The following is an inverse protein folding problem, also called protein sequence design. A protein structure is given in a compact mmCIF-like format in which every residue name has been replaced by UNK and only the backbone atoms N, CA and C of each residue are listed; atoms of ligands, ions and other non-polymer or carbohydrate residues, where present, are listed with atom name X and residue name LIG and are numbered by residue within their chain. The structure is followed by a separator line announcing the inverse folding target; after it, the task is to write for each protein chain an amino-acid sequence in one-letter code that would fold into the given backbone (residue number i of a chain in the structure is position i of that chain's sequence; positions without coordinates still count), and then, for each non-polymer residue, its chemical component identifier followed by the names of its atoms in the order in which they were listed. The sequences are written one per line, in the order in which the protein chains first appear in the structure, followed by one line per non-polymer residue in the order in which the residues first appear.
data_IF_254982372422
#
_entry.id   IF_254982372422
#
_cell.length_a   1.000
_cell.length_b   1.000
_cell.length_c   1.000
_cell.angle_alpha   90.00
_cell.angle_beta   90.00
_cell.angle_gamma   90.00
#
_symmetry.space_group_name_H-M   'P 1'
#
loop_
_entity.id
_entity.type
_entity.pdbx_description
1 polymer ?
#
# COMPACT_ATOMS: atom_id res chain seq x y z
N UNK A 1 -3.13 33.33 -54.13
CA UNK A 1 -4.01 32.61 -54.38
C UNK A 1 -3.22 31.38 -54.78
N UNK A 2 -3.57 30.23 -54.03
CA UNK A 2 -3.14 29.48 -53.61
C UNK A 2 -3.89 27.42 -53.47
N UNK A 3 -3.44 26.63 -54.04
CA UNK A 3 -4.15 25.34 -54.07
C UNK A 3 -3.81 24.88 -52.13
N UNK A 4 -5.04 24.26 -51.87
CA UNK A 4 -5.40 23.10 -50.39
C UNK A 4 -3.95 22.91 -50.14
N UNK A 5 -3.15 22.45 -50.69
CA UNK A 5 -1.63 21.76 -50.84
C UNK A 5 -0.59 22.90 -50.15
N UNK A 6 -0.53 23.82 -50.98
CA UNK A 6 0.29 25.41 -50.40
C UNK A 6 -0.27 25.62 -49.53
N UNK A 7 -1.21 26.27 -49.38
CA UNK A 7 -1.93 26.62 -48.42
C UNK A 7 -1.22 25.74 -46.29
N UNK A 8 -1.87 24.55 -46.89
CA UNK A 8 -1.74 23.58 -45.67
C UNK A 8 -0.21 23.78 -45.31
N UNK A 9 0.81 23.92 -46.61
CA UNK A 9 2.12 23.50 -46.53
C UNK A 9 2.75 24.84 -45.67
N UNK A 10 1.94 26.53 -46.54
CA UNK A 10 2.58 27.55 -45.81
C UNK A 10 2.00 27.85 -44.46
N UNK A 11 1.09 26.98 -43.74
CA UNK A 11 0.52 26.97 -42.38
C UNK A 11 1.79 26.05 -41.65
N UNK A 12 2.37 25.39 -42.04
CA UNK A 12 2.88 23.75 -41.74
C UNK A 12 1.94 22.90 -40.91
N UNK A 13 1.16 22.63 -41.43
CA UNK A 13 -0.10 21.72 -41.81
C UNK A 13 -0.33 20.57 -42.46
N UNK A 14 -0.54 19.43 -42.23
CA UNK A 14 -1.14 17.86 -42.98
C UNK A 14 -1.87 18.92 -44.20
N UNK A 15 -2.52 18.26 -45.50
CA UNK A 15 -3.24 18.35 -45.88
C UNK A 15 -5.38 18.04 -44.90
N UNK A 16 -4.67 17.11 -44.35
CA UNK A 16 -6.21 16.38 -43.93
C UNK A 16 -6.37 17.33 -42.70
N UNK A 17 -4.84 18.09 -41.93
CA UNK A 17 -5.42 18.95 -40.89
C UNK A 17 -6.30 20.44 -41.12
N UNK A 18 -5.61 20.66 -43.02
CA UNK A 18 -6.85 22.04 -43.31
C UNK A 18 -8.16 22.14 -43.60
N UNK A 19 -8.16 20.29 -44.17
CA UNK A 19 -9.35 19.92 -44.36
C UNK A 19 -10.55 19.82 -43.08
N UNK A 20 -9.80 19.73 -41.80
CA UNK A 20 -10.78 19.48 -40.10
C UNK A 20 -10.48 21.18 -40.45
N UNK A 21 -10.03 22.01 -40.35
CA UNK A 21 -10.11 23.60 -40.04
C UNK A 21 -10.75 24.06 -41.03
N UNK A 22 -11.29 23.72 -42.50
CA UNK A 22 -12.13 23.98 -43.49
C UNK A 22 -13.50 23.92 -42.90
N UNK A 23 -13.94 22.59 -41.98
CA UNK A 23 -15.33 22.42 -41.43
C UNK A 23 -16.07 23.37 -40.24
N UNK A 24 -15.26 24.23 -40.00
CA UNK A 24 -14.92 25.23 -38.64
C UNK A 24 -15.73 26.35 -38.95
N UNK A 25 -16.73 27.15 -38.13
CA UNK A 25 -17.10 28.32 -38.80
C UNK A 25 -16.56 29.23 -38.58
N UNK A 26 -16.68 30.06 -39.73
CA UNK A 26 -15.30 31.43 -40.07
C UNK A 26 -14.68 30.94 -41.20
N UNK A 27 -13.98 29.40 -41.41
CA UNK A 27 -12.93 29.26 -42.30
C UNK A 27 -13.34 30.02 -43.91
N UNK A 28 -12.23 30.25 -44.28
CA UNK A 28 -11.84 30.66 -45.65
C UNK A 28 -12.33 29.87 -46.47
N UNK A 29 -13.89 30.18 -47.32
CA UNK A 29 -13.94 29.43 -48.39
C UNK A 29 -13.42 30.02 -49.95
N UNK A 30 -12.93 28.54 -50.64
CA UNK A 30 -12.54 28.96 -52.13
C UNK A 30 -13.24 29.96 -52.95
N UNK A 31 -12.75 30.78 -54.02
CA UNK A 31 -13.03 31.52 -55.21
C UNK A 31 -13.83 30.32 -55.65
N UNK A 32 -14.35 31.15 -56.81
CA UNK A 32 -15.30 30.43 -57.87
C UNK A 32 -14.51 29.22 -58.79
N UNK A 33 -12.86 29.85 -58.80
CA UNK A 33 -11.57 28.45 -59.30
C UNK A 33 -11.30 27.42 -58.27
N UNK A 34 -11.87 27.46 -57.29
CA UNK A 34 -10.84 26.38 -56.50
C UNK A 34 -9.98 26.82 -56.00
N UNK A 35 -9.36 28.26 -55.74
CA UNK A 35 -8.14 28.64 -55.44
C UNK A 35 -8.48 28.84 -53.96
N UNK A 36 -7.92 28.99 -52.69
CA UNK A 36 -7.57 29.82 -51.55
C UNK A 36 -6.80 30.49 -51.35
N UNK A 37 -7.38 31.62 -50.81
CA UNK A 37 -6.48 32.98 -50.70
C UNK A 37 -5.76 32.75 -49.17
N UNK A 38 -4.09 33.12 -48.97
CA UNK A 38 -3.58 32.66 -48.34
C UNK A 38 -3.52 33.71 -46.92
N UNK A 39 -3.83 34.62 -47.14
CA UNK A 39 -3.89 36.08 -46.02
C UNK A 39 -4.84 35.49 -45.19
N UNK A 40 -6.58 35.15 -45.88
CA UNK A 40 -7.39 35.04 -45.03
C UNK A 40 -7.02 33.65 -44.13
N UNK A 41 -6.50 32.44 -45.02
CA UNK A 41 -6.33 31.30 -44.42
C UNK A 41 -4.92 31.90 -42.86
N UNK A 42 -3.83 32.30 -43.17
CA UNK A 42 -3.30 32.56 -42.15
C UNK A 42 -4.17 33.68 -40.99
N UNK A 43 -4.90 34.71 -41.49
CA UNK A 43 -5.21 35.25 -39.93
C UNK A 43 -6.38 34.48 -39.59
N UNK A 44 -7.35 33.88 -40.48
CA UNK A 44 -8.21 32.60 -39.84
C UNK A 44 -7.11 31.67 -38.59
N UNK A 45 -6.21 30.89 -39.13
CA UNK A 45 -5.37 30.01 -38.17
C UNK A 45 -4.76 30.89 -37.16
N UNK A 46 -4.51 31.93 -37.46
CA UNK A 46 -3.83 33.26 -35.85
C UNK A 46 -5.26 33.08 -34.99
N UNK A 47 -5.82 33.35 -35.80
CA UNK A 47 -7.19 33.65 -34.72
C UNK A 47 -7.74 32.22 -33.96
N UNK A 48 -7.62 31.02 -34.41
CA UNK A 48 -7.97 30.04 -33.86
C UNK A 48 -7.09 29.35 -32.94
N UNK A 49 -5.45 29.62 -33.27
CA UNK A 49 -4.56 29.17 -32.33
C UNK A 49 -4.90 29.96 -31.08
N UNK A 50 -5.26 31.78 -31.19
CA UNK A 50 -5.21 32.30 -29.72
C UNK A 50 -6.54 32.37 -29.50
N UNK A 51 -7.91 31.18 -29.81
CA UNK A 51 -8.72 30.94 -29.03
C UNK A 51 -8.43 29.76 -28.62
N UNK A 52 -7.89 28.70 -29.23
CA UNK A 52 -7.83 26.96 -28.74
C UNK A 52 -6.84 27.50 -27.43
N UNK A 53 -5.84 28.53 -27.81
CA UNK A 53 -5.32 28.58 -25.84
C UNK A 53 -5.23 29.12 -25.24
N UNK A 54 -6.72 29.77 -25.28
CA UNK A 54 -7.73 30.80 -24.54
C UNK A 54 -8.91 29.63 -23.85
N UNK A 55 -9.23 28.74 -24.30
CA UNK A 55 -9.94 27.37 -24.17
C UNK A 55 -9.44 26.37 -23.62
N UNK A 56 -8.08 26.23 -23.02
CA UNK A 56 -7.56 25.20 -22.15
C UNK A 56 -7.70 25.96 -21.06
N UNK A 57 -8.80 24.98 -20.38
CA UNK A 57 -8.62 25.35 -18.82
C UNK A 57 -7.37 24.12 -18.77
N UNK A 58 -6.38 24.59 -17.85
CA UNK A 58 -4.75 24.90 -17.65
C UNK A 58 -5.20 23.24 -17.24
N UNK A 59 -4.77 21.93 -17.75
CA UNK A 59 -6.07 21.01 -17.81
C UNK A 59 -5.18 19.74 -18.11
N UNK A 60 -4.77 18.62 -17.34
CA UNK A 60 -3.74 17.56 -17.68
C UNK A 60 -3.23 18.16 -19.13
N UNK A 61 -2.04 18.26 -19.40
CA UNK A 61 -1.14 17.66 -20.42
C UNK A 61 -0.35 16.20 -20.16
N UNK A 62 -0.41 15.68 -21.06
CA UNK A 62 -0.27 14.10 -21.15
C UNK A 62 1.43 14.19 -20.09
N UNK A 63 2.03 15.10 -20.09
CA UNK A 63 3.75 14.95 -19.05
C UNK A 63 2.95 15.43 -18.25
N UNK A 64 1.78 15.80 -17.49
CA UNK A 64 1.27 15.76 -16.30
C UNK A 64 0.70 14.09 -15.42
N UNK A 65 -0.01 13.70 -16.53
CA UNK A 65 0.12 11.97 -16.24
C UNK A 65 0.79 11.11 -16.11
N UNK A 66 2.03 11.61 -17.11
CA UNK A 66 3.67 10.32 -16.79
C UNK A 66 4.03 11.18 -15.81
N UNK A 67 3.75 12.58 -15.38
CA UNK A 67 4.57 12.44 -13.70
C UNK A 67 3.87 12.15 -12.80
N UNK A 68 2.37 12.10 -12.87
CA UNK A 68 1.44 11.51 -11.95
C UNK A 68 2.24 10.19 -11.69
N UNK A 69 1.95 9.36 -12.82
CA UNK A 69 2.50 8.04 -13.16
C UNK A 69 3.87 7.42 -12.56
N UNK A 70 5.06 8.13 -12.42
CA UNK A 70 6.21 8.12 -11.71
C UNK A 70 6.20 7.86 -10.72
N UNK A 71 5.93 9.11 -10.01
CA UNK A 71 5.34 9.40 -8.68
C UNK A 71 4.66 8.25 -7.81
N UNK A 72 3.56 7.94 -8.52
CA UNK A 72 2.74 6.75 -8.03
C UNK A 72 3.56 5.59 -7.81
N UNK A 73 4.45 5.34 -8.78
CA UNK A 73 5.21 4.07 -9.43
C UNK A 73 6.55 4.16 -8.17
N UNK A 74 6.97 5.20 -8.21
CA UNK A 74 8.29 5.69 -7.04
C UNK A 74 7.65 5.29 -5.49
N UNK A 75 6.32 5.89 -4.88
CA UNK A 75 5.78 5.78 -3.92
C UNK A 75 5.41 4.17 -3.69
N UNK A 76 4.64 3.39 -4.92
CA UNK A 76 4.35 1.82 -4.86
C UNK A 76 6.31 1.43 -4.37
N UNK A 77 7.13 1.26 -5.25
CA UNK A 77 8.27 0.98 -5.23
C UNK A 77 8.86 0.88 -3.74
N UNK A 78 8.74 2.45 -3.15
CA UNK A 78 9.28 2.53 -2.11
C UNK A 78 8.46 1.49 -0.63
N UNK A 79 6.69 1.16 -1.27
CA UNK A 79 6.31 0.34 0.01
C UNK A 79 6.45 -1.05 -0.25
N UNK A 80 7.19 -1.42 -1.19
CA UNK A 80 7.21 -2.86 -1.32
C UNK A 80 8.87 -3.41 -1.29
N UNK A 81 9.37 -1.87 -0.72
CA UNK A 81 10.72 -2.33 -0.32
C UNK A 81 11.10 -2.23 1.27
N UNK A 82 9.62 -1.12 1.99
CA UNK A 82 9.43 -1.17 3.15
C UNK A 82 8.81 -3.21 3.20
N UNK A 83 8.10 -3.59 2.73
CA UNK A 83 7.63 -4.96 3.19
C UNK A 83 8.42 -6.12 2.58
N UNK A 84 9.89 -5.63 2.22
CA UNK A 84 10.29 -6.93 1.70
C UNK A 84 11.21 -6.81 3.00
N UNK A 85 11.81 -5.41 3.22
CA UNK A 85 12.49 -5.64 4.52
C UNK A 85 11.74 -6.19 5.90
N UNK A 86 10.92 -5.81 6.26
CA UNK A 86 9.98 -6.82 6.94
C UNK A 86 9.78 -8.24 6.93
N UNK A 87 9.99 -8.69 5.66
CA UNK A 87 10.01 -10.16 5.12
C UNK A 87 11.36 -10.78 5.12
N UNK A 88 12.62 -9.89 5.35
CA UNK A 88 13.63 -10.25 5.19
C UNK A 88 13.90 -10.08 6.85
N UNK A 89 13.76 -8.90 7.81
CA UNK A 89 13.66 -9.52 9.42
C UNK A 89 12.90 -10.67 9.74
N UNK A 90 12.04 -11.21 9.28
CA UNK A 90 11.34 -12.42 9.71
C UNK A 90 12.49 -13.46 9.23
N UNK A 91 12.62 -13.77 7.75
CA UNK A 91 13.59 -14.34 7.64
C UNK A 91 15.20 -14.75 7.92
N UNK A 92 15.68 -13.65 8.69
CA UNK A 92 16.82 -13.57 9.51
C UNK A 92 16.57 -14.05 10.96
N UNK A 93 14.85 -14.13 11.40
CA UNK A 93 14.64 -14.58 12.82
C UNK A 93 14.75 -13.51 13.81
N UNK A 94 14.98 -12.29 13.32
CA UNK A 94 14.65 -11.01 13.92
C UNK A 94 13.01 -10.46 14.62
N UNK A 95 11.97 -10.87 13.39
CA UNK A 95 10.67 -10.57 13.40
C UNK A 95 9.58 -11.95 13.96
N UNK A 96 9.37 -11.75 14.84
CA UNK A 96 8.80 -13.03 15.07
C UNK A 96 7.55 -13.01 14.83
N UNK A 97 6.23 -13.65 14.54
CA UNK A 97 4.86 -12.90 14.45
C UNK A 97 4.06 -13.56 16.16
N UNK A 98 3.39 -12.54 16.56
CA UNK A 98 3.02 -12.31 17.56
C UNK A 98 2.50 -13.74 18.01
N UNK A 99 1.63 -13.92 17.35
CA UNK A 99 1.06 -15.35 17.25
C UNK A 99 1.55 -16.51 17.12
N UNK A 100 2.39 -16.73 16.68
CA UNK A 100 3.52 -18.22 16.87
C UNK A 100 3.87 -17.73 18.27
N UNK A 101 4.11 -17.00 19.07
CA UNK A 101 4.76 -16.18 20.30
C UNK A 101 3.68 -16.94 21.38
N UNK A 102 2.71 -16.58 21.13
CA UNK A 102 1.43 -16.72 21.87
C UNK A 102 0.83 -18.43 21.64
N UNK A 103 1.27 -19.00 20.47
CA UNK A 103 1.03 -20.52 20.09
C UNK A 103 2.12 -21.32 21.18
N UNK A 104 3.52 -20.94 21.04
CA UNK A 104 4.42 -21.47 21.76
C UNK A 104 4.44 -21.29 23.32
N UNK A 105 4.35 -20.23 23.73
CA UNK A 105 4.02 -20.03 25.54
C UNK A 105 2.72 -20.88 25.61
N UNK A 106 1.95 -20.82 25.02
CA UNK A 106 0.51 -21.51 25.15
C UNK A 106 1.15 -23.58 25.27
N UNK A 107 1.90 -23.99 24.36
CA UNK A 107 2.23 -25.00 24.46
C UNK A 107 3.34 -25.33 25.24
N UNK A 108 4.18 -24.56 25.61
CA UNK A 108 5.03 -24.67 27.03
C UNK A 108 4.38 -24.63 28.08
N UNK A 109 3.62 -23.87 28.52
CA UNK A 109 2.39 -23.95 29.63
C UNK A 109 1.73 -25.00 29.86
N UNK A 110 1.19 -25.61 28.60
CA UNK A 110 0.41 -26.95 29.05
C UNK A 110 1.46 -28.11 29.12
N UNK A 111 2.75 -28.12 28.49
CA UNK A 111 3.75 -29.10 29.38
C UNK A 111 4.01 -29.06 30.70
N UNK A 112 4.45 -27.86 31.04
CA UNK A 112 4.21 -27.14 32.76
C UNK A 112 3.41 -27.32 33.77
N UNK A 113 2.20 -27.41 33.32
CA UNK A 113 0.76 -28.00 34.13
C UNK A 113 0.88 -29.20 34.15
N UNK A 114 0.83 -30.18 32.88
CA UNK A 114 1.27 -31.50 32.87
C UNK A 114 2.59 -32.01 34.06
N UNK A 115 3.48 -31.03 34.41
CA UNK A 115 4.92 -31.73 35.05
C UNK A 115 4.18 -31.45 36.47
N UNK A 116 3.49 -30.42 36.74
CA UNK A 116 3.17 -29.98 37.87
C UNK A 116 2.07 -30.67 38.59
N UNK A 117 0.96 -31.14 37.51
CA UNK A 117 0.15 -32.35 38.53
C UNK A 117 0.81 -33.45 38.99
N UNK A 118 1.60 -33.94 38.19
CA UNK A 118 2.60 -34.88 38.62
C UNK A 118 3.47 -34.59 40.27
N UNK A 119 3.50 -33.88 40.55
CA UNK A 119 4.16 -33.56 42.01
C UNK A 119 3.55 -34.27 43.26
N UNK A 120 1.85 -33.72 43.36
CA UNK A 120 0.97 -34.02 44.58
C UNK A 120 1.68 -35.97 44.86
N UNK A 121 1.45 -36.51 43.68
CA UNK A 121 1.22 -38.05 43.96
C UNK A 121 3.12 -38.23 43.90
N UNK A 122 3.88 -38.00 43.43
CA UNK A 122 5.31 -37.96 43.98
C UNK A 122 5.51 -37.58 45.55
N UNK A 123 4.93 -36.33 45.61
CA UNK A 123 5.34 -36.02 47.13
C UNK A 123 4.72 -37.11 48.20
N UNK A 124 3.33 -37.95 47.48
CA UNK A 124 3.14 -38.48 48.69
C UNK A 124 3.66 -39.89 48.84
N UNK A 125 4.62 -40.74 47.45
CA UNK A 125 5.23 -41.65 47.16
C UNK A 125 6.64 -41.50 48.33
N UNK A 126 7.15 -40.35 48.43
CA UNK A 126 8.60 -40.18 48.90
C UNK A 126 8.32 -39.49 50.30
N UNK A 127 7.02 -39.38 50.89
CA UNK A 127 7.04 -39.22 52.33
C UNK A 127 5.54 -39.70 52.52
N UNK A 128 5.24 -40.91 53.28
CA UNK A 128 4.02 -41.66 53.52
C UNK A 128 3.54 -40.93 54.47
N UNK A 129 3.83 -40.12 55.19
CA UNK A 129 3.67 -39.71 56.49
C UNK A 129 3.13 -38.33 56.69
N UNK A 130 3.19 -37.68 55.33
CA UNK A 130 2.09 -36.35 55.18
C UNK A 130 0.78 -36.60 55.02
N UNK A 131 0.22 -35.87 55.71
CA UNK A 131 -1.28 -36.27 56.22
C UNK A 131 -1.96 -35.58 55.26
N UNK A 132 -3.47 -36.24 54.50
CA UNK A 132 -4.20 -35.84 53.47
C UNK A 132 -4.30 -34.29 53.65
N UNK A 133 -4.51 -33.90 54.59
CA UNK A 133 -4.97 -32.62 54.57
C UNK A 133 -3.95 -31.70 53.90
N UNK A 134 -2.68 -31.63 53.97
CA UNK A 134 -1.42 -31.28 53.36
C UNK A 134 -0.90 -31.77 51.76
N UNK A 135 -1.46 -32.96 51.64
CA UNK A 135 -1.69 -32.95 50.19
C UNK A 135 -2.85 -32.41 49.46
N UNK A 136 -3.93 -31.99 49.97
CA UNK A 136 -4.58 -31.42 49.67
C UNK A 136 -4.69 -29.85 49.48
N UNK A 137 -4.13 -29.53 50.53
CA UNK A 137 -3.80 -28.04 50.13
C UNK A 137 -2.43 -28.10 49.32
N UNK A 138 -1.27 -28.82 48.63
CA UNK A 138 -0.05 -29.15 47.98
C UNK A 138 -1.04 -28.99 46.69
N UNK A 139 -2.03 -29.93 46.46
CA UNK A 139 -3.13 -29.99 45.13
C UNK A 139 -3.67 -28.43 44.32
N UNK A 140 -4.05 -27.86 45.79
CA UNK A 140 -4.70 -26.73 45.26
C UNK A 140 -4.16 -25.59 45.34
N UNK A 141 -2.62 -25.50 45.79
CA UNK A 141 -1.82 -24.46 45.54
C UNK A 141 -1.19 -25.04 43.84
N UNK A 142 -0.66 -25.65 43.07
CA UNK A 142 -0.65 -26.40 42.44
C UNK A 142 -1.66 -26.38 41.12
N UNK A 143 -2.91 -26.74 41.61
CA UNK A 143 -3.93 -26.29 40.58
C UNK A 143 -4.07 -24.87 40.30
N UNK A 144 -3.46 -24.22 41.27
CA UNK A 144 -3.66 -22.43 41.06
C UNK A 144 -2.50 -21.91 40.70
N UNK A 145 -1.42 -22.43 40.47
CA UNK A 145 -0.32 -22.24 39.77
C UNK A 145 -0.52 -22.88 38.12
N UNK A 146 -0.62 -24.33 37.75
CA UNK A 146 -1.40 -24.49 36.42
C UNK A 146 -1.72 -23.91 36.17
N UNK A 147 -2.97 -23.33 36.46
CA UNK A 147 -4.42 -22.84 35.71
C UNK A 147 -3.51 -21.03 35.21
N UNK A 148 -2.64 -20.91 36.51
CA UNK A 148 -2.01 -19.51 36.28
C UNK A 148 -1.31 -19.78 34.61
N UNK A 149 -0.85 -21.05 34.51
CA UNK A 149 0.47 -21.28 33.15
C UNK A 149 -0.35 -21.14 32.29
N UNK A 150 -1.32 -22.16 32.01
CA UNK A 150 -2.24 -22.16 30.62
C UNK A 150 -2.59 -20.66 30.28
N UNK A 151 -3.03 -19.84 31.17
CA UNK A 151 -3.46 -18.79 30.59
C UNK A 151 -2.13 -17.47 30.28
N UNK A 152 -0.77 -17.77 31.00
CA UNK A 152 0.52 -17.07 29.99
C UNK A 152 0.49 -16.50 28.66
N UNK A 153 0.02 -16.98 27.64
CA UNK A 153 -0.32 -16.76 26.42
C UNK A 153 -1.04 -16.09 26.18
N UNK A 154 -2.36 -16.17 26.86
CA UNK A 154 -3.41 -14.35 26.31
C UNK A 154 -2.76 -13.59 27.18
N UNK A 155 -1.36 -13.36 28.13
CA UNK A 155 -1.28 -12.32 28.71
C UNK A 155 -0.06 -11.45 27.78
N UNK A 156 0.24 -12.00 26.69
CA UNK A 156 1.75 -11.37 25.61
C UNK A 156 1.27 -10.30 25.40
N UNK A 157 0.08 -9.78 24.63
CA UNK A 157 -0.27 -8.61 24.36
C UNK A 157 0.06 -7.58 25.12
N UNK A 158 -0.94 -7.73 26.26
CA UNK A 158 -0.16 -6.55 27.69
C UNK A 158 1.55 -6.92 28.00
N UNK A 159 1.94 -7.97 28.37
CA UNK A 159 3.39 -7.71 28.06
C UNK A 159 4.63 -6.70 27.32
N UNK A 160 3.67 -7.15 25.89
CA UNK A 160 4.42 -6.32 24.29
C UNK A 160 4.62 -5.09 24.99
N UNK A 161 2.98 -5.09 25.06
CA UNK A 161 2.87 -3.16 25.46
C UNK A 161 3.58 -2.45 26.20
N UNK A 162 3.66 -3.40 27.43
CA UNK A 162 4.52 -2.92 28.36
C UNK A 162 6.13 -2.68 28.27
N UNK A 163 6.49 -3.63 27.43
CA UNK A 163 8.24 -3.53 26.61
C UNK A 163 8.39 -2.50 26.04
N UNK A 164 7.30 -2.49 25.18
CA UNK A 164 7.07 -1.11 24.03
C UNK A 164 7.52 0.10 24.68
N UNK A 165 6.81 0.43 25.92
CA UNK A 165 7.02 1.83 26.54
C UNK A 165 7.88 2.20 27.12
N UNK A 166 8.01 0.62 27.83
CA UNK A 166 9.63 0.58 28.48
C UNK A 166 11.00 0.88 27.81
N UNK A 167 10.44 0.85 26.41
CA UNK A 167 12.18 0.72 25.87
C UNK A 167 12.11 2.33 24.60
N UNK A 168 11.19 2.79 24.83
CA UNK A 168 10.88 4.10 24.12
C UNK A 168 10.96 5.36 24.53
N UNK A 169 10.93 4.47 26.24
CA UNK A 169 11.18 6.58 27.09
C UNK A 169 12.63 6.28 27.37
#
# INVERSE_FOLDING_TARGET
MATQTEVARHLSLTDRQLRRLQKLPGAPISNKRGQLDLDAWRDFYISYLRRSKNDVPDGDSEDDYEEKLLIARWELTAEQAVTQQLKNEVSKGKLIDTGFCIFALSKLAMALSSTLDSIPLSMQRQFPDLTPRHLDHLKTLIAKGANQCARAGDKLPDLLDEYIRATTE
#
